data_IF_212909686416
#
_entry.id   IF_212909686416
#
_cell.length_a   1.000
_cell.length_b   1.000
_cell.length_c   1.000
_cell.angle_alpha   90.00
_cell.angle_beta   90.00
_cell.angle_gamma   90.00
#
_symmetry.space_group_name_H-M   'P 1'
#
loop_
_entity.id
_entity.type
_entity.pdbx_description
1 polymer ?
#
# COMPACT_ATOMS: atom_id res chain seq x y z
N UNK A 1 -10.44 6.91 19.12
CA UNK A 1 -9.74 6.74 20.35
C UNK A 1 -8.53 5.87 20.22
N UNK A 2 -7.65 6.10 20.02
CA UNK A 2 -6.27 4.80 20.22
C UNK A 2 -6.31 3.88 21.37
N UNK A 3 -7.26 3.35 21.48
CA UNK A 3 -7.44 2.12 22.40
C UNK A 3 -6.90 0.90 22.13
N UNK A 4 -6.57 0.04 22.07
CA UNK A 4 -6.15 -1.05 21.43
C UNK A 4 -7.57 -1.90 21.92
N UNK A 5 -7.95 -3.05 20.85
CA UNK A 5 -8.77 -3.69 21.58
C UNK A 5 -8.82 -4.61 22.48
N UNK A 6 -9.70 -4.22 23.19
CA UNK A 6 -9.85 -4.94 24.99
C UNK A 6 -9.21 -5.97 25.21
N UNK A 7 -8.33 -6.50 25.73
CA UNK A 7 -7.96 -7.90 26.06
C UNK A 7 -8.51 -9.08 26.73
N UNK A 8 -9.05 -8.72 27.48
CA UNK A 8 -10.36 -9.56 28.08
C UNK A 8 -11.17 -10.09 26.60
N UNK A 9 -11.63 -9.97 25.80
CA UNK A 9 -12.62 -9.78 24.70
C UNK A 9 -11.79 -10.99 24.27
N UNK A 10 -10.27 -10.57 23.63
CA UNK A 10 -9.33 -11.32 22.73
C UNK A 10 -9.03 -12.60 23.09
N UNK A 11 -9.22 -12.59 24.89
CA UNK A 11 -8.72 -13.65 25.38
C UNK A 11 -9.88 -14.64 25.52
N UNK A 12 -10.92 -14.11 25.52
CA UNK A 12 -12.74 -14.87 25.64
C UNK A 12 -12.61 -15.23 24.16
N UNK A 13 -11.96 -14.83 23.10
CA UNK A 13 -12.36 -15.65 21.52
C UNK A 13 -11.16 -16.49 21.24
N UNK A 14 -10.11 -15.98 22.23
CA UNK A 14 -9.19 -17.50 22.00
C UNK A 14 -9.25 -18.52 22.40
N UNK A 15 -10.19 -18.33 23.96
CA UNK A 15 -10.37 -19.32 25.00
C UNK A 15 -11.40 -20.64 24.02
N UNK A 16 -12.30 -20.31 23.03
CA UNK A 16 -12.72 -20.62 22.27
C UNK A 16 -12.02 -21.51 21.02
N UNK A 17 -10.79 -21.78 21.00
CA UNK A 17 -10.06 -22.51 20.42
C UNK A 17 -9.36 -22.17 19.05
N UNK A 18 -9.91 -20.77 18.70
CA UNK A 18 -9.44 -20.19 17.58
C UNK A 18 -7.73 -19.13 17.64
N UNK A 19 -7.29 -19.15 16.47
CA UNK A 19 -5.93 -18.46 16.16
C UNK A 19 -6.12 -17.06 15.64
N UNK A 20 -6.04 -16.21 16.56
CA UNK A 20 -6.45 -14.81 16.22
C UNK A 20 -4.84 -14.71 15.40
N UNK A 21 -5.52 -13.88 14.68
CA UNK A 21 -4.72 -13.29 13.05
C UNK A 21 -4.31 -12.06 13.23
N UNK A 22 -5.02 -11.20 13.18
CA UNK A 22 -4.96 -9.38 13.42
C UNK A 22 -5.83 -9.18 14.25
N UNK A 23 -5.47 -7.59 15.10
CA UNK A 23 -6.32 -7.03 15.70
C UNK A 23 -6.12 -5.85 15.69
N UNK A 24 -7.49 -4.89 14.72
CA UNK A 24 -7.53 -3.60 14.38
C UNK A 24 -8.31 -2.69 15.37
N UNK A 25 -7.32 -1.68 16.00
CA UNK A 25 -8.03 -0.59 16.97
C UNK A 25 -8.53 0.60 16.30
N UNK A 26 -8.54 1.07 15.22
CA UNK A 26 -9.31 1.73 14.47
C UNK A 26 -10.83 0.95 14.24
N UNK A 27 -11.02 0.07 14.32
CA UNK A 27 -12.49 -0.75 13.84
C UNK A 27 -12.42 -1.47 15.00
N UNK A 28 -11.99 -1.73 15.87
CA UNK A 28 -12.37 -2.55 17.26
C UNK A 28 -12.68 -3.96 16.66
N UNK A 29 -11.79 -4.80 15.68
CA UNK A 29 -11.82 -6.38 15.73
C UNK A 29 -11.29 -7.11 15.69
N UNK A 30 -11.75 -8.55 15.44
CA UNK A 30 -10.30 -9.65 15.92
C UNK A 30 -10.55 -10.49 14.32
N UNK A 31 -9.40 -10.37 13.78
CA UNK A 31 -9.27 -11.63 12.59
C UNK A 31 -8.90 -12.86 13.32
N UNK A 32 -9.93 -13.93 13.36
CA UNK A 32 -9.71 -15.19 13.72
C UNK A 32 -9.35 -16.57 12.65
N UNK A 33 -8.58 -17.62 13.02
CA UNK A 33 -8.32 -18.27 11.65
C UNK A 33 -9.38 -19.60 12.66
N UNK A 34 -9.94 -20.11 11.77
CA UNK A 34 -10.87 -21.69 12.43
C UNK A 34 -11.31 -22.40 11.21
N UNK A 35 -11.22 -23.84 11.19
CA UNK A 35 -11.90 -24.25 10.51
C UNK A 35 -13.04 -25.37 10.74
N UNK A 36 -13.57 -24.59 12.05
CA UNK A 36 -15.09 -25.21 12.20
C UNK A 36 -15.85 -24.03 12.35
N UNK A 37 -17.12 -24.02 11.44
CA UNK A 37 -18.04 -23.12 11.76
C UNK A 37 -18.88 -23.08 12.82
N UNK A 38 -19.14 -23.97 13.76
CA UNK A 38 -19.71 -24.09 14.86
C UNK A 38 -19.29 -23.13 16.17
N UNK A 39 -17.55 -23.22 16.40
CA UNK A 39 -16.92 -22.69 17.02
C UNK A 39 -17.18 -20.58 16.41
N UNK A 40 -17.16 -20.30 15.33
CA UNK A 40 -17.75 -19.04 14.63
C UNK A 40 -19.06 -18.72 15.24
N UNK A 41 -19.94 -19.69 15.21
CA UNK A 41 -21.22 -19.55 15.91
C UNK A 41 -21.36 -18.87 17.10
N UNK A 42 -20.66 -19.81 18.25
CA UNK A 42 -20.50 -19.47 19.56
C UNK A 42 -19.62 -18.08 20.07
N UNK A 43 -18.73 -18.03 18.91
CA UNK A 43 -18.23 -16.54 19.01
C UNK A 43 -19.18 -15.02 18.64
N UNK A 44 -20.10 -15.12 17.76
CA UNK A 44 -20.70 -14.53 17.53
C UNK A 44 -21.94 -14.22 18.41
N UNK A 45 -22.34 -15.11 19.54
CA UNK A 45 -23.41 -15.82 20.27
C UNK A 45 -22.68 -14.35 21.70
N UNK A 46 -21.28 -14.53 21.48
CA UNK A 46 -20.69 -13.73 22.96
C UNK A 46 -20.90 -12.31 22.78
N UNK A 47 -21.45 -11.79 23.99
CA UNK A 47 -22.36 -10.50 24.02
C UNK A 47 -21.61 -9.40 23.62
N UNK A 48 -20.28 -8.95 23.45
CA UNK A 48 -19.32 -8.30 23.13
C UNK A 48 -18.92 -7.94 21.78
N UNK A 49 -19.57 -9.38 21.05
CA UNK A 49 -19.74 -9.00 19.31
C UNK A 49 -20.64 -8.88 18.56
N UNK A 50 -20.46 -7.72 17.73
CA UNK A 50 -21.47 -7.15 16.81
C UNK A 50 -22.01 -8.09 15.83
N UNK A 51 -20.77 -8.15 15.31
CA UNK A 51 -21.15 -9.42 14.04
C UNK A 51 -19.65 -9.91 13.41
N UNK A 52 -20.19 -10.69 12.79
CA UNK A 52 -18.71 -11.93 11.99
C UNK A 52 -19.07 -11.92 10.50
N UNK A 53 -18.06 -11.48 10.00
CA UNK A 53 -17.68 -11.23 8.83
C UNK A 53 -16.83 -12.45 8.23
N UNK A 54 -17.02 -13.12 6.92
CA UNK A 54 -16.08 -14.14 6.57
C UNK A 54 -15.08 -12.99 5.71
N UNK A 55 -13.63 -13.11 6.04
CA UNK A 55 -13.08 -12.36 5.08
C UNK A 55 -12.49 -12.93 3.77
N UNK A 56 -12.99 -12.48 2.74
CA UNK A 56 -12.54 -12.69 1.64
C UNK A 56 -11.15 -12.90 1.00
N UNK A 57 -10.67 -14.38 0.57
CA UNK A 57 -9.50 -14.62 0.12
C UNK A 57 -9.78 -14.77 -1.56
N UNK A 58 -8.49 -14.06 -2.04
CA UNK A 58 -8.30 -13.68 -3.08
C UNK A 58 -8.02 -15.42 -3.32
N UNK A 59 -8.31 -15.99 -5.06
CA UNK A 59 -7.55 -17.06 -5.29
C UNK A 59 -6.58 -16.82 -5.76
N UNK A 60 -5.38 -17.25 -5.31
CA UNK A 60 -4.09 -17.38 -5.84
C UNK A 60 -3.85 -17.38 -7.30
N UNK A 61 -3.34 -15.95 -7.45
CA UNK A 61 -3.50 -15.73 -9.18
C UNK A 61 -1.89 -16.01 -8.93
N UNK A 62 -1.28 -17.00 -10.16
CA UNK A 62 -0.60 -17.00 -11.19
C UNK A 62 0.39 -15.97 -10.82
N UNK A 63 1.73 -16.06 -10.53
CA UNK A 63 2.37 -15.16 -10.79
C UNK A 63 2.45 -14.12 -12.10
N UNK A 64 2.09 -12.91 -12.22
CA UNK A 64 1.95 -12.35 -13.76
C UNK A 64 3.73 -12.38 -14.15
N UNK A 65 3.90 -12.99 -15.25
CA UNK A 65 4.92 -13.03 -15.36
C UNK A 65 5.27 -11.01 -16.32
N UNK A 66 6.33 -11.12 -15.36
CA UNK A 66 6.80 -8.86 -15.64
C UNK A 66 6.89 -8.97 -17.10
N UNK A 67 6.05 -8.69 -17.51
CA UNK A 67 6.32 -7.97 -19.39
C UNK A 67 6.90 -6.82 -19.52
N UNK A 68 7.75 -6.15 -17.91
CA UNK A 68 7.82 -4.86 -18.08
C UNK A 68 9.80 -5.08 -18.85
N UNK A 69 10.43 -5.62 -18.88
CA UNK A 69 11.90 -5.73 -19.20
C UNK A 69 11.72 -5.16 -20.79
N UNK A 70 11.06 -4.86 -22.08
CA UNK A 70 10.44 -4.83 -22.98
C UNK A 70 10.80 -2.83 -23.02
N UNK A 71 10.18 -2.29 -22.28
CA UNK A 71 10.00 -0.63 -21.76
C UNK A 71 11.54 -0.02 -21.65
N UNK A 72 12.28 -0.88 -20.92
CA UNK A 72 13.37 0.01 -20.75
C UNK A 72 14.41 0.77 -21.25
N UNK A 73 13.92 0.68 -23.06
CA UNK A 73 15.04 1.64 -24.11
C UNK A 73 14.45 2.85 -24.76
N UNK A 74 13.56 3.08 -24.21
CA UNK A 74 12.78 4.30 -24.79
C UNK A 74 13.51 5.71 -24.25
N UNK A 75 14.21 6.52 -25.00
CA UNK A 75 13.97 7.56 -24.20
C UNK A 75 13.31 8.68 -24.81
N UNK A 76 12.19 8.59 -23.86
CA UNK A 76 10.80 9.19 -24.24
C UNK A 76 11.22 10.81 -23.67
N UNK A 77 11.61 11.75 -24.18
CA UNK A 77 11.43 12.82 -23.79
C UNK A 77 10.10 13.17 -24.88
N UNK A 78 9.39 13.58 -24.33
CA UNK A 78 8.22 14.40 -25.03
C UNK A 78 8.36 15.89 -25.08
N UNK A 79 7.95 16.71 -26.22
CA UNK A 79 7.45 17.80 -26.15
C UNK A 79 7.05 19.13 -25.24
N UNK A 80 5.92 17.71 -24.19
CA UNK A 80 5.35 18.12 -23.27
C UNK A 80 5.85 17.92 -21.93
N UNK A 81 5.83 19.24 -21.15
CA UNK A 81 6.23 18.93 -19.31
C UNK A 81 5.75 17.95 -18.56
N UNK A 82 4.98 17.51 -18.57
CA UNK A 82 4.58 16.14 -18.24
C UNK A 82 4.88 14.70 -18.82
N UNK A 83 5.22 14.66 -19.60
CA UNK A 83 5.75 13.81 -20.52
C UNK A 83 4.18 12.85 -20.68
N UNK A 84 4.44 11.85 -21.32
CA UNK A 84 3.15 10.66 -21.07
C UNK A 84 1.73 10.90 -20.02
N UNK A 85 3.00 11.48 -19.22
CA UNK A 85 1.52 11.95 -17.63
C UNK A 85 0.23 12.88 -17.90
N UNK A 86 0.92 13.88 -18.84
CA UNK A 86 -0.11 14.89 -19.41
C UNK A 86 -1.87 14.71 -19.16
N UNK A 87 -2.08 13.81 -20.15
CA UNK A 87 -3.69 12.98 -19.75
C UNK A 87 -4.16 12.84 -18.06
N UNK A 88 -3.35 12.55 -18.18
CA UNK A 88 -3.56 11.86 -16.44
C UNK A 88 -3.93 12.83 -15.53
N UNK A 89 -2.85 14.14 -15.79
CA UNK A 89 -2.78 15.40 -15.00
C UNK A 89 -4.18 15.86 -15.62
N UNK A 90 -4.29 16.16 -16.88
CA UNK A 90 -5.23 17.19 -17.05
C UNK A 90 -6.45 16.82 -16.79
N UNK A 91 -7.06 15.58 -16.63
CA UNK A 91 -7.97 15.07 -16.25
C UNK A 91 -8.64 15.46 -15.11
N UNK A 92 -7.46 15.87 -13.56
CA UNK A 92 -7.86 16.82 -12.57
C UNK A 92 -7.80 18.32 -12.55
N UNK A 93 -7.37 18.88 -13.74
CA UNK A 93 -7.06 19.94 -13.51
C UNK A 93 -5.56 20.07 -12.98
N UNK A 94 -4.56 19.46 -13.26
CA UNK A 94 -3.46 19.10 -12.01
C UNK A 94 -2.39 20.47 -12.58
N UNK A 95 -2.75 20.45 -14.12
CA UNK A 95 -1.54 21.68 -14.56
C UNK A 95 -1.53 23.31 -14.33
N UNK A 96 -3.35 23.34 -13.96
CA UNK A 96 -3.45 24.14 -13.05
C UNK A 96 -3.15 24.86 -11.80
N UNK A 97 -3.31 23.75 -11.25
CA UNK A 97 -2.38 23.44 -9.82
C UNK A 97 -1.14 23.98 -9.48
N UNK A 98 -0.57 22.92 -10.67
CA UNK A 98 1.09 23.23 -10.71
C UNK A 98 1.41 24.89 -10.94
N UNK A 99 0.71 25.95 -11.82
CA UNK A 99 0.12 26.49 -12.47
C UNK A 99 0.74 27.64 -11.41
N UNK A 100 -0.65 27.47 -10.54
CA UNK A 100 -0.34 28.45 -9.61
C UNK A 100 0.22 28.10 -8.72
N UNK A 101 1.54 27.11 -8.32
CA UNK A 101 2.62 26.82 -7.84
C UNK A 101 1.96 25.59 -6.43
N UNK A 102 1.32 25.12 -6.68
CA UNK A 102 0.44 23.75 -5.74
C UNK A 102 1.42 22.31 -6.19
N UNK A 103 2.55 22.16 -6.10
CA UNK A 103 3.11 20.68 -6.46
C UNK A 103 3.38 19.78 -5.48
N UNK A 104 2.77 19.65 -3.82
CA UNK A 104 2.59 19.19 -3.14
C UNK A 104 3.87 19.53 -2.12
N UNK A 105 4.59 20.70 -1.81
CA UNK A 105 5.57 21.46 -1.24
C UNK A 105 5.43 20.67 0.48
N UNK A 106 6.14 20.90 1.10
CA UNK A 106 5.58 20.79 2.67
C UNK A 106 4.63 19.68 3.24
N UNK A 107 4.31 19.21 1.80
CA UNK A 107 3.23 17.92 2.30
C UNK A 107 4.21 16.63 2.12
N UNK A 108 4.20 15.73 3.17
CA UNK A 108 4.41 14.15 3.83
C UNK A 108 3.19 13.33 2.91
N UNK A 109 3.56 12.53 2.06
CA UNK A 109 2.72 11.34 1.77
C UNK A 109 3.66 10.27 2.25
N UNK A 110 2.22 9.25 2.77
CA UNK A 110 3.15 7.75 3.24
C UNK A 110 2.00 7.01 1.55
N UNK A 111 3.33 6.10 1.12
CA UNK A 111 2.39 5.52 0.02
C UNK A 111 2.88 3.84 0.99
N UNK A 112 1.23 3.13 0.93
CA UNK A 112 1.55 1.77 1.87
C UNK A 112 1.04 0.77 0.51
N UNK A 113 1.95 -0.03 0.47
CA UNK A 113 2.28 -1.23 -0.70
C UNK A 113 2.58 -2.24 -0.96
N UNK A 114 2.87 -3.07 -2.12
CA UNK A 114 3.11 -4.36 -2.42
C UNK A 114 4.70 -4.28 -2.11
N UNK A 115 5.79 -3.30 -2.67
CA UNK A 115 6.78 -3.10 -3.12
C UNK A 115 7.21 -1.91 -3.83
N UNK A 116 8.43 -2.04 -4.16
CA UNK A 116 9.25 -0.21 -5.03
C UNK A 116 10.48 -0.62 -5.83
N UNK A 117 10.38 -1.84 -5.92
CA UNK A 117 11.50 -2.25 -6.92
C UNK A 117 11.91 -1.22 -7.29
N UNK A 118 13.48 -1.20 -7.56
CA UNK A 118 14.35 -0.39 -8.48
C UNK A 118 14.28 1.36 -7.93
N UNK A 119 13.41 1.95 -7.08
CA UNK A 119 12.99 3.31 -7.29
C UNK A 119 14.52 3.63 -7.35
N UNK A 120 15.28 2.98 -5.97
CA UNK A 120 16.93 3.85 -5.62
C UNK A 120 17.42 3.90 -6.93
N UNK A 121 16.98 2.78 -8.18
CA UNK A 121 18.24 2.73 -9.17
C UNK A 121 17.71 3.70 -10.56
N UNK A 122 16.51 3.80 -10.70
CA UNK A 122 15.54 4.11 -11.89
C UNK A 122 15.85 5.43 -11.88
N UNK A 123 16.61 6.16 -12.82
CA UNK A 123 17.51 7.81 -13.16
C UNK A 123 16.14 8.88 -12.67
N UNK A 124 15.07 8.32 -13.77
CA UNK A 124 14.19 9.59 -13.56
C UNK A 124 13.37 9.95 -12.10
N UNK A 125 13.56 8.53 -11.28
CA UNK A 125 13.24 8.92 -9.73
C UNK A 125 14.10 9.66 -8.72
N UNK A 126 15.26 9.44 -9.19
CA UNK A 126 16.17 10.54 -8.18
C UNK A 126 15.82 11.55 -7.62
N UNK A 127 15.00 12.32 -8.45
CA UNK A 127 14.66 14.20 -7.55
C UNK A 127 13.68 13.61 -6.69
N UNK A 128 12.77 12.07 -6.20
CA UNK A 128 11.54 11.91 -5.76
C UNK A 128 12.65 12.16 -3.67
N UNK A 129 11.51 12.73 -2.86
CA UNK A 129 12.51 13.15 -1.67
C UNK A 129 11.78 11.94 -0.88
N UNK A 130 12.47 10.88 -0.66
CA UNK A 130 12.44 9.55 0.31
C UNK A 130 13.01 10.42 1.77
N UNK A 131 11.50 9.97 1.93
CA UNK A 131 11.91 10.46 4.08
C UNK A 131 12.28 8.73 4.42
N UNK A 132 12.00 8.25 4.17
CA UNK A 132 12.39 6.35 4.42
C UNK A 132 11.70 5.58 3.84
N UNK A 133 11.61 4.69 4.62
CA UNK A 133 11.65 3.25 4.26
C UNK A 133 11.09 2.54 5.23
N UNK A 134 9.86 1.42 5.13
CA UNK A 134 10.04 -0.01 6.13
C UNK A 134 9.33 -0.82 6.02
N UNK A 135 9.59 -2.10 6.00
CA UNK A 135 8.55 -3.24 5.23
C UNK A 135 8.27 -4.07 6.36
N UNK A 136 6.75 -4.19 6.48
CA UNK A 136 6.19 -4.93 7.33
C UNK A 136 5.65 -5.96 7.15
N UNK A 137 5.98 -6.18 6.02
CA UNK A 137 6.06 -7.93 6.02
C UNK A 137 7.36 -8.84 6.12
N UNK A 138 8.44 -8.26 5.78
CA UNK A 138 9.64 -9.02 5.90
C UNK A 138 10.25 -7.89 6.98
N UNK A 139 10.23 -7.30 8.23
CA UNK A 139 11.44 -6.63 8.83
C UNK A 139 12.93 -6.78 8.77
N UNK A 140 13.37 -5.68 8.14
CA UNK A 140 14.75 -5.50 7.73
C UNK A 140 14.89 -5.84 6.48
N UNK A 141 14.33 -6.19 5.17
CA UNK A 141 14.35 -6.55 4.17
C UNK A 141 14.11 -5.02 3.26
N UNK A 142 14.87 -5.15 1.99
CA UNK A 142 15.28 -3.92 1.06
C UNK A 142 13.88 -3.92 0.28
N UNK A 143 13.01 -3.08 0.41
CA UNK A 143 11.78 -2.75 -0.23
C UNK A 143 12.06 -2.73 -1.85
N UNK A 144 13.19 -2.33 -2.34
CA UNK A 144 13.92 -1.92 -3.46
C UNK A 144 13.64 -3.46 -4.37
N UNK A 145 13.72 -4.34 -3.55
CA UNK A 145 14.03 -5.69 -4.11
C UNK A 145 12.46 -6.37 -4.13
N UNK A 146 11.61 -5.68 -3.92
CA UNK A 146 10.03 -6.20 -3.50
C UNK A 146 8.90 -5.47 -5.04
N UNK A 147 8.46 -6.32 -4.84
CA UNK A 147 6.89 -5.90 -5.60
C UNK A 147 7.22 -4.43 -6.32
N UNK A 148 6.62 -4.68 -7.66
CA UNK A 148 6.86 -3.35 -9.22
C UNK A 148 5.39 -2.55 -8.10
N UNK A 149 4.57 -2.87 -8.25
CA UNK A 149 2.96 -1.93 -7.77
C UNK A 149 3.29 -0.96 -6.89
N UNK A 150 3.78 -0.42 -6.08
CA UNK A 150 3.90 0.66 -5.56
C UNK A 150 5.28 1.26 -5.86
N UNK A 151 6.00 1.22 -6.85
CA UNK A 151 6.96 2.05 -7.80
C UNK A 151 5.87 2.41 -8.61
N UNK A 152 5.33 2.05 -9.04
CA UNK A 152 3.95 2.39 -10.32
C UNK A 152 3.07 3.41 -9.92
N UNK A 153 2.46 3.28 -8.23
CA UNK A 153 2.06 3.87 -7.76
C UNK A 153 2.58 5.06 -7.48
N UNK A 154 3.85 5.31 -6.91
CA UNK A 154 4.73 5.71 -6.46
C UNK A 154 4.99 7.04 -7.98
N UNK A 155 5.17 6.77 -8.90
CA UNK A 155 5.58 7.45 -9.97
C UNK A 155 4.55 8.43 -10.52
N UNK A 156 3.40 7.47 -10.39
CA UNK A 156 1.88 8.89 -10.77
C UNK A 156 2.07 9.77 -9.99
N UNK A 157 2.36 10.19 -8.43
CA UNK A 157 2.44 10.78 -7.80
C UNK A 157 3.88 11.92 -7.58
N UNK A 158 5.02 10.98 -7.80
CA UNK A 158 6.14 11.43 -7.18
C UNK A 158 7.11 11.95 -8.37
N UNK A 159 7.50 11.41 -9.10
CA UNK A 159 8.25 11.74 -10.72
C UNK A 159 7.84 12.91 -10.78
N UNK A 160 9.10 13.43 -10.83
CA UNK A 160 10.27 15.13 -10.76
C UNK A 160 11.02 14.86 -12.34
N UNK A 161 10.45 14.47 -13.42
CA UNK A 161 11.57 14.79 -14.63
C UNK A 161 10.59 15.20 -15.66
N UNK A 162 10.87 16.34 -15.72
CA UNK A 162 10.21 17.03 -16.86
C UNK A 162 10.98 16.76 -18.46
N UNK A 163 9.44 16.60 -18.71
CA UNK A 163 9.40 16.35 -20.73
C UNK A 163 10.05 14.47 -20.19
N UNK A 164 10.05 13.81 -19.48
CA UNK A 164 9.98 12.64 -19.34
C UNK A 164 8.81 12.09 -18.82
N UNK A 165 8.38 12.95 -17.63
CA UNK A 165 7.38 12.22 -16.45
C UNK A 165 7.57 13.23 -15.32
N UNK A 166 5.90 14.10 -15.08
CA UNK A 166 5.42 14.68 -13.55
C UNK A 166 4.85 13.82 -13.24
N UNK A 167 4.94 13.69 -11.92
CA UNK A 167 2.97 13.38 -11.23
C UNK A 167 2.73 14.56 -10.53
N UNK A 168 1.46 14.05 -9.73
CA UNK A 168 0.46 15.20 -9.48
C UNK A 168 1.25 15.63 -8.24
N UNK A 169 1.91 15.21 -7.59
CA UNK A 169 2.83 16.01 -6.21
C UNK A 169 4.42 15.81 -6.09
N UNK A 170 4.84 16.49 -7.00
CA UNK A 170 6.45 16.11 -7.63
C UNK A 170 7.30 16.80 -6.61
N UNK A 171 7.15 17.66 -5.79
CA UNK A 171 7.51 18.28 -4.58
C UNK A 171 7.12 18.10 -3.41
N UNK A 172 6.37 16.71 -3.12
CA UNK A 172 6.10 16.20 -1.70
C UNK A 172 7.48 15.31 -1.32
N UNK A 173 7.24 15.09 0.19
CA UNK A 173 8.10 14.28 0.53
C UNK A 173 7.73 12.77 0.93
N UNK A 174 7.87 11.61 0.83
CA UNK A 174 7.52 10.85 0.69
C UNK A 174 7.76 9.31 1.56
N UNK A 175 7.07 8.19 2.57
CA UNK A 175 7.68 7.75 3.42
C UNK A 175 7.07 6.44 2.27
N UNK A 176 7.98 5.31 1.93
CA UNK A 176 7.79 3.98 1.49
C UNK A 176 7.61 3.15 2.21
N UNK A 177 6.78 2.45 2.57
CA UNK A 177 5.75 1.35 2.67
C UNK A 177 5.27 0.04 2.71
N UNK A 178 6.23 -0.95 2.77
CA UNK A 178 5.40 -2.36 2.13
C UNK A 178 4.70 -2.77 3.32
N UNK A 179 3.52 -3.46 2.99
CA UNK A 179 2.46 -4.22 4.10
C UNK A 179 2.06 -4.93 3.27
N UNK A 180 1.73 -5.14 1.64
CA UNK A 180 1.48 -6.43 1.27
C UNK A 180 2.29 -6.97 0.44
N UNK A 181 1.69 -8.36 0.51
CA UNK A 181 2.80 -9.39 -0.10
C UNK A 181 1.10 -10.03 -1.48
N UNK A 182 2.11 -9.66 -2.83
CA UNK A 182 1.37 -9.96 -3.76
C UNK A 182 0.41 -11.18 -3.75
N UNK A 183 1.21 -12.22 -3.20
CA UNK A 183 1.24 -14.13 -3.26
C UNK A 183 0.25 -14.21 -2.28
N UNK A 184 -0.19 -13.23 -0.87
CA UNK A 184 -0.87 -13.86 -0.26
C UNK A 184 -2.33 -12.46 0.59
N UNK A 185 -2.30 -12.16 -0.53
CA UNK A 185 -2.90 -11.03 -0.02
C UNK A 185 -4.65 -11.25 1.11
N UNK A 186 -4.90 -10.32 1.92
CA UNK A 186 -5.80 -9.78 2.50
C UNK A 186 -5.85 -10.40 4.44
N UNK A 187 -5.10 -11.79 4.47
CA UNK A 187 -5.04 -11.74 5.86
C UNK A 187 -3.99 -11.19 6.57
N UNK A 188 -2.77 -10.99 6.15
CA UNK A 188 -1.42 -10.76 6.16
C UNK A 188 -1.13 -8.98 6.15
N UNK A 189 -2.38 -8.61 5.19
CA UNK A 189 -2.54 -7.33 5.14
C UNK A 189 -3.18 -6.52 6.52
N UNK A 190 -3.94 -7.10 6.82
CA UNK A 190 -4.71 -6.58 8.05
C UNK A 190 -3.81 -6.73 9.76
N UNK A 191 -3.30 -7.64 9.70
CA UNK A 191 -2.05 -7.14 10.65
C UNK A 191 -1.26 -6.23 10.68
N UNK A 192 -0.61 -6.42 9.45
CA UNK A 192 0.21 -4.48 8.61
C UNK A 192 -0.43 -3.71 9.36
N UNK A 193 -1.52 -3.25 8.84
CA UNK A 193 -2.49 -1.82 8.70
C UNK A 193 -3.00 -1.95 10.09
N UNK A 194 -3.12 -2.84 11.12
CA UNK A 194 -3.68 -2.36 12.45
C UNK A 194 -2.80 -2.31 13.85
#
# INVERSE_FOLDING_TARGET
TDLPVCRRYVDAIRDKGVKIVAMGKWDNFVTVSCNDSAVIGEIAALPFVRATEKVWVAPSKPAAEDKRDSLANSPLKSENYYGPALRQIEISNGEKLHEAGFKGQGMTIAVIDAGYHNVDKIEAMKNIRILGTKDFVEPGSDIYAKGSHGMAVLSCMAMNDPYVMVGTAPAASYWLLRSEEEASEHLVEQDYWA
#
